data_IF_200861858434
#
_entry.id   IF_200861858434
#
_cell.length_a   1.000
_cell.length_b   1.000
_cell.length_c   1.000
_cell.angle_alpha   90.00
_cell.angle_beta   90.00
_cell.angle_gamma   90.00
#
_symmetry.space_group_name_H-M   'P 1'
#
loop_
_entity.id
_entity.type
_entity.pdbx_description
1 polymer ?
#
# COMPACT_ATOMS: atom_id res chain seq x y z
N UNK A 1 -4.40 7.49 3.56
CA UNK A 1 -5.17 7.67 3.66
C UNK A 1 -6.24 6.41 4.45
N UNK A 2 -7.02 7.00 4.97
CA UNK A 2 -7.44 5.74 6.27
C UNK A 2 -9.09 5.28 5.85
N UNK A 3 -9.43 4.37 6.36
CA UNK A 3 -10.89 3.53 5.70
C UNK A 3 -11.20 2.81 6.94
N UNK A 4 -12.81 3.53 7.17
CA UNK A 4 -13.66 2.49 8.62
C UNK A 4 -14.74 1.87 7.62
N UNK A 5 -15.22 1.30 8.65
CA UNK A 5 -16.57 0.87 8.24
C UNK A 5 -17.12 -0.46 9.15
N UNK A 6 -17.83 -1.62 8.86
CA UNK A 6 -18.13 -2.88 9.33
C UNK A 6 -17.57 -3.62 9.09
N UNK A 7 -17.77 -4.83 9.42
CA UNK A 7 -17.32 -5.82 9.67
C UNK A 7 -16.31 -6.78 8.49
N UNK A 8 -17.18 -6.17 7.57
CA UNK A 8 -15.99 -6.57 5.86
C UNK A 8 -14.69 -5.22 5.83
N UNK A 9 -14.68 -4.35 6.44
CA UNK A 9 -13.85 -3.67 6.09
C UNK A 9 -12.83 -4.05 7.64
N UNK A 10 -13.00 -4.39 8.43
CA UNK A 10 -12.25 -5.03 9.56
C UNK A 10 -11.68 -6.07 8.80
N UNK A 11 -12.05 -6.90 8.38
CA UNK A 11 -12.08 -8.13 7.15
C UNK A 11 -10.78 -7.99 6.75
N UNK A 12 -11.29 -7.39 5.86
CA UNK A 12 -10.23 -6.54 4.77
C UNK A 12 -8.66 -6.13 5.30
N UNK A 13 -8.90 -5.17 6.24
CA UNK A 13 -8.01 -4.65 7.22
C UNK A 13 -7.09 -5.86 7.62
N UNK A 14 -7.45 -6.52 8.49
CA UNK A 14 -6.95 -7.69 8.95
C UNK A 14 -6.48 -8.89 8.05
N UNK A 15 -6.69 -8.91 6.53
CA UNK A 15 -6.26 -9.66 5.70
C UNK A 15 -4.58 -8.71 5.02
N UNK A 16 -5.05 -7.72 5.08
CA UNK A 16 -4.14 -6.80 4.72
C UNK A 16 -2.80 -6.70 5.87
N UNK A 17 -2.97 -6.78 7.01
CA UNK A 17 -2.11 -6.53 8.28
C UNK A 17 -1.56 -8.28 8.57
N UNK A 18 -0.17 -8.26 8.51
CA UNK A 18 0.87 -9.45 8.92
C UNK A 18 0.69 -9.79 10.43
N UNK A 19 0.15 -10.67 10.80
CA UNK A 19 0.18 -10.75 12.60
C UNK A 19 1.67 -11.06 13.32
N UNK A 20 2.35 -11.47 12.40
CA UNK A 20 4.02 -11.48 12.75
C UNK A 20 4.84 -10.05 12.28
N UNK A 21 3.65 -9.21 11.93
CA UNK A 21 4.76 -7.75 11.75
C UNK A 21 4.51 -6.62 13.00
N UNK A 22 5.49 -6.07 13.68
CA UNK A 22 5.21 -4.94 14.20
C UNK A 22 5.26 -3.83 13.15
N UNK A 23 3.86 -2.94 13.26
CA UNK A 23 3.79 -1.49 12.43
C UNK A 23 3.93 -0.45 13.36
N UNK A 24 4.73 1.13 13.52
CA UNK A 24 4.90 1.74 13.98
C UNK A 24 4.73 3.27 13.32
N UNK A 25 3.53 3.95 13.63
CA UNK A 25 3.73 5.32 13.16
C UNK A 25 3.80 6.38 13.82
N UNK A 26 4.24 7.62 13.42
CA UNK A 26 4.03 8.90 14.03
C UNK A 26 2.83 9.40 13.08
N UNK A 27 1.63 10.06 13.43
CA UNK A 27 1.06 10.47 12.58
C UNK A 27 0.67 11.95 13.29
N UNK A 28 0.05 12.95 12.68
CA UNK A 28 -0.44 13.92 12.83
C UNK A 28 -1.33 14.31 11.76
N UNK A 29 -2.76 14.77 12.47
CA UNK A 29 -3.63 15.00 11.36
C UNK A 29 -4.29 16.34 11.88
N UNK A 30 -4.65 17.25 11.32
CA UNK A 30 -5.27 18.29 11.33
C UNK A 30 -6.97 18.37 10.37
N UNK A 31 -7.71 17.92 11.15
CA UNK A 31 -9.03 17.50 10.49
C UNK A 31 -9.95 19.05 10.34
N UNK A 32 -10.43 19.67 9.07
CA UNK A 32 -10.96 20.70 8.84
C UNK A 32 -12.07 20.90 8.69
N UNK A 33 -12.91 19.80 7.87
CA UNK A 33 -13.99 19.67 7.38
C UNK A 33 -14.51 17.92 7.16
N UNK A 34 -16.03 17.51 7.58
CA UNK A 34 -16.57 16.48 7.63
C UNK A 34 -18.14 16.70 6.61
N UNK A 35 -17.46 16.23 5.65
CA UNK A 35 -19.07 15.58 4.92
C UNK A 35 -19.53 14.12 5.23
N UNK A 36 -21.28 14.27 5.34
CA UNK A 36 -21.87 13.09 4.95
C UNK A 36 -23.12 12.99 4.48
N UNK A 37 -22.96 11.56 3.46
CA UNK A 37 -24.41 11.63 2.96
C UNK A 37 -25.43 11.69 3.62
N UNK A 38 -26.70 12.35 3.47
CA UNK A 38 -27.68 12.26 4.31
C UNK A 38 -29.24 11.14 3.71
N UNK A 39 -29.82 10.34 3.63
CA UNK A 39 -30.51 9.51 3.47
C UNK A 39 -29.43 8.67 2.41
N UNK A 40 -28.91 7.99 2.55
CA UNK A 40 -28.08 7.43 1.23
C UNK A 40 -28.58 5.93 0.79
N UNK A 41 -29.43 5.50 1.81
CA UNK A 41 -30.40 4.47 1.04
C UNK A 41 -31.26 4.92 -0.25
N UNK A 42 -32.04 6.01 -0.42
CA UNK A 42 -32.44 6.58 -0.98
C UNK A 42 -32.16 7.22 -2.37
N UNK A 43 -30.39 7.02 -2.39
CA UNK A 43 -29.62 7.53 -3.31
C UNK A 43 -29.01 6.24 -4.17
N UNK A 44 -29.03 5.20 -4.12
CA UNK A 44 -29.21 3.87 -4.89
C UNK A 44 -28.85 4.23 -6.52
N UNK A 45 -28.96 4.47 -7.27
CA UNK A 45 -28.76 3.81 -8.57
C UNK A 45 -29.73 2.39 -8.87
N UNK A 46 -30.76 2.54 -8.09
CA UNK A 46 -31.93 1.51 -8.39
C UNK A 46 -31.97 0.81 -9.56
N UNK A 47 -32.18 1.43 -10.66
CA UNK A 47 -31.95 1.03 -12.45
C UNK A 47 -30.71 0.39 -12.78
N UNK A 48 -29.48 0.58 -12.63
CA UNK A 48 -28.54 0.18 -13.23
C UNK A 48 -28.25 -0.90 -11.85
N UNK A 49 -28.43 -0.94 -10.68
CA UNK A 49 -28.07 -2.14 -9.57
C UNK A 49 -29.14 -3.12 -10.09
N UNK A 50 -30.47 -2.66 -10.33
CA UNK A 50 -31.39 -3.63 -11.03
C UNK A 50 -31.09 -4.57 -12.13
N UNK A 51 -30.79 -3.83 -13.05
CA UNK A 51 -30.21 -4.80 -14.43
C UNK A 51 -28.85 -5.51 -14.30
N UNK A 52 -28.34 -5.20 -13.31
CA UNK A 52 -26.78 -6.05 -12.83
C UNK A 52 -27.45 -7.25 -12.57
N UNK A 53 -28.11 -7.21 -11.22
CA UNK A 53 -28.30 -8.45 -10.44
C UNK A 53 -29.61 -9.30 -11.16
N UNK A 54 -30.05 -8.89 -12.04
CA UNK A 54 -31.36 -9.45 -13.09
C UNK A 54 -29.72 -10.40 -13.62
N UNK A 55 -28.44 -10.01 -14.47
CA UNK A 55 -27.73 -10.61 -15.27
C UNK A 55 -27.05 -12.24 -14.24
N UNK A 56 -27.25 -11.69 -13.33
CA UNK A 56 -25.95 -12.97 -12.40
C UNK A 56 -27.08 -13.81 -12.20
N UNK A 57 -26.02 -15.19 -12.24
CA UNK A 57 -26.89 -16.55 -11.91
C UNK A 57 -27.31 -16.01 -10.23
N UNK A 58 -28.46 -17.06 -9.89
CA UNK A 58 -29.15 -17.30 -8.73
C UNK A 58 -29.74 -18.59 -8.55
N UNK A 59 -29.03 -19.23 -7.42
CA UNK A 59 -28.51 -19.29 -6.60
C UNK A 59 -26.61 -19.28 -7.12
N UNK A 60 -26.03 -18.23 -6.26
CA UNK A 60 -24.84 -18.01 -6.18
C UNK A 60 -24.12 -19.60 -5.95
N UNK A 61 -23.51 -19.69 -6.64
CA UNK A 61 -22.56 -21.44 -7.21
C UNK A 61 -21.03 -21.24 -6.61
N UNK A 62 -20.54 -20.93 -6.16
CA UNK A 62 -19.16 -21.05 -5.53
C UNK A 62 -18.11 -21.96 -6.16
N UNK A 63 -18.79 -23.39 -6.44
CA UNK A 63 -18.20 -24.41 -7.40
C UNK A 63 -17.91 -23.75 -8.42
N UNK A 64 -18.71 -23.17 -9.32
CA UNK A 64 -18.44 -22.99 -10.79
C UNK A 64 -18.05 -21.19 -10.99
N UNK A 65 -16.65 -21.21 -11.46
CA UNK A 65 -15.42 -20.39 -11.82
C UNK A 65 -16.50 -19.01 -12.67
N UNK A 66 -17.42 -19.67 -13.40
CA UNK A 66 -17.91 -18.63 -14.34
C UNK A 66 -18.66 -17.67 -13.69
N UNK A 67 -19.43 -18.74 -12.49
CA UNK A 67 -20.27 -17.73 -11.59
C UNK A 67 -19.70 -17.04 -11.06
N UNK A 68 -18.43 -17.41 -10.22
CA UNK A 68 -17.44 -16.54 -9.08
C UNK A 68 -17.28 -14.98 -10.25
N UNK A 69 -16.85 -15.19 -10.86
CA UNK A 69 -16.44 -14.25 -12.27
C UNK A 69 -17.31 -13.48 -12.71
N UNK A 70 -18.74 -13.69 -12.68
CA UNK A 70 -19.54 -12.64 -12.99
C UNK A 70 -20.02 -11.77 -11.41
N UNK A 71 -19.99 -12.86 -10.29
CA UNK A 71 -19.95 -11.73 -9.42
C UNK A 71 -18.46 -10.74 -9.07
N UNK A 72 -17.70 -11.14 -9.23
CA UNK A 72 -16.60 -10.28 -9.69
C UNK A 72 -16.58 -9.12 -10.51
N UNK A 73 -16.66 -9.75 -11.31
CA UNK A 73 -17.34 -8.57 -12.31
C UNK A 73 -18.15 -7.52 -12.04
N UNK A 74 -19.45 -7.28 -11.35
CA UNK A 74 -20.39 -6.93 -10.74
C UNK A 74 -19.80 -6.08 -9.30
N UNK A 75 -18.78 -6.95 -8.65
CA UNK A 75 -18.06 -5.96 -7.46
C UNK A 75 -17.06 -4.98 -8.37
N UNK A 76 -16.39 -5.37 -9.40
CA UNK A 76 -15.60 -4.49 -10.01
C UNK A 76 -16.53 -3.18 -10.84
N UNK A 77 -17.26 -3.24 -11.12
CA UNK A 77 -18.60 -2.12 -11.62
C UNK A 77 -19.00 -1.78 -10.44
N UNK A 78 -19.46 -2.29 -9.62
CA UNK A 78 -20.42 -1.06 -8.34
C UNK A 78 -19.61 -0.70 -7.46
N UNK A 79 -18.33 -1.52 -7.08
CA UNK A 79 -17.50 -1.24 -5.78
C UNK A 79 -18.65 -2.17 -4.80
N UNK A 80 -17.62 -2.64 -3.37
CA UNK A 80 -18.34 -3.78 -2.50
C UNK A 80 -18.72 -2.78 -1.56
N UNK A 81 -18.11 -1.25 -1.52
CA UNK A 81 -18.92 -0.57 -0.25
C UNK A 81 -19.14 1.03 -1.32
N UNK A 82 -19.74 1.56 -0.33
CA UNK A 82 -19.96 3.06 -0.47
C UNK A 82 -19.72 4.29 0.58
N UNK A 83 -19.02 4.82 -0.04
CA UNK A 83 -18.53 5.89 1.26
C UNK A 83 -19.94 6.81 1.57
N UNK A 84 -20.16 7.05 2.89
CA UNK A 84 -21.22 7.60 2.96
C UNK A 84 -20.71 9.22 4.12
N UNK A 85 -19.57 8.63 4.79
CA UNK A 85 -18.95 9.96 5.28
C UNK A 85 -17.26 10.15 4.82
N UNK A 86 -16.96 11.42 4.94
CA UNK A 86 -15.35 11.70 4.35
C UNK A 86 -15.05 13.02 5.08
N UNK A 87 -13.73 12.67 5.86
CA UNK A 87 -13.14 13.90 6.48
C UNK A 87 -11.85 14.14 5.10
N UNK A 88 -12.17 15.66 5.78
CA UNK A 88 -11.14 16.35 5.05
C UNK A 88 -9.91 17.02 5.70
N UNK A 89 -8.33 17.23 5.79
CA UNK A 89 -7.79 18.40 5.96
C UNK A 89 -6.33 18.19 5.67
N UNK A 90 -5.55 18.38 6.33
CA UNK A 90 -3.91 17.94 6.10
C UNK A 90 -3.54 16.51 6.99
N UNK A 91 -2.38 15.66 7.08
CA UNK A 91 -2.30 14.45 7.09
C UNK A 91 -1.12 14.42 6.96
N UNK A 92 -0.06 13.97 8.24
CA UNK A 92 1.77 13.52 8.61
C UNK A 92 1.68 12.34 9.12
N UNK A 93 2.18 11.17 8.02
CA UNK A 93 2.01 9.60 8.62
C UNK A 93 3.41 9.63 8.29
N UNK A 94 4.39 9.39 9.41
CA UNK A 94 6.15 9.23 9.39
C UNK A 94 6.50 7.81 10.29
N UNK A 95 7.08 6.93 9.27
CA UNK A 95 7.95 6.29 10.05
C UNK A 95 8.34 6.75 11.05
N UNK A 96 8.57 6.48 12.45
CA UNK A 96 9.30 7.36 13.67
C UNK A 96 10.74 6.36 13.15
N UNK A 97 11.64 7.47 13.02
CA UNK A 97 13.08 7.21 12.93
C UNK A 97 13.22 7.63 14.82
N UNK A 98 14.28 6.76 15.86
CA UNK A 98 14.46 6.87 17.00
C UNK A 98 14.09 8.51 17.60
N UNK A 99 14.41 9.08 16.71
CA UNK A 99 14.20 10.83 17.52
C UNK A 99 13.00 11.14 17.37
N UNK A 100 11.91 10.64 16.68
CA UNK A 100 11.26 11.42 16.22
C UNK A 100 11.29 12.16 14.58
N UNK A 101 10.58 13.64 14.91
CA UNK A 101 11.03 14.38 14.08
C UNK A 101 12.32 15.24 14.45
N UNK A 102 13.98 14.97 14.38
CA UNK A 102 14.53 15.55 15.14
C UNK A 102 14.59 16.75 15.98
N UNK A 103 14.83 17.35 17.07
CA UNK A 103 14.52 18.04 17.76
C UNK A 103 13.50 18.50 18.24
N UNK A 104 12.42 17.54 18.02
CA UNK A 104 10.57 17.37 18.94
C UNK A 104 10.71 16.84 20.49
N UNK A 105 11.72 16.44 20.74
CA UNK A 105 11.28 15.56 22.08
C UNK A 105 12.84 14.73 22.62
N UNK A 106 12.80 14.43 23.93
CA UNK A 106 13.58 13.55 24.72
C UNK A 106 13.67 12.03 24.64
N UNK A 107 14.55 11.38 24.56
CA UNK A 107 15.11 10.15 23.79
C UNK A 107 16.73 9.69 24.41
N UNK A 108 16.84 8.45 24.59
CA UNK A 108 18.21 7.88 25.13
C UNK A 108 18.81 7.05 23.79
N UNK A 109 19.64 8.40 23.26
CA UNK A 109 20.72 7.65 22.25
C UNK A 109 21.49 6.11 22.56
N UNK A 110 21.48 6.01 24.20
CA UNK A 110 21.91 4.63 24.43
C UNK A 110 21.63 3.39 23.12
N UNK A 111 20.08 3.04 22.85
CA UNK A 111 19.11 2.17 22.01
C UNK A 111 19.78 2.18 20.86
N UNK A 112 20.41 3.11 20.50
CA UNK A 112 21.21 2.99 19.19
C UNK A 112 22.74 1.69 18.67
N UNK A 113 22.98 1.37 20.19
CA UNK A 113 24.53 1.08 20.39
C UNK A 113 23.57 -0.83 20.74
N UNK A 114 22.36 -1.08 20.72
CA UNK A 114 21.89 -2.24 21.32
C UNK A 114 21.63 -3.26 19.74
N UNK A 115 21.76 -4.70 20.08
CA UNK A 115 22.21 -5.66 19.05
C UNK A 115 20.75 -5.24 18.01
N UNK A 116 19.75 -5.71 18.69
CA UNK A 116 18.36 -5.29 18.73
C UNK A 116 17.76 -4.03 17.84
N UNK A 117 18.52 -2.96 18.16
CA UNK A 117 17.87 -1.93 16.81
C UNK A 117 18.96 -2.16 15.93
N UNK A 118 19.91 -2.53 16.10
CA UNK A 118 21.04 -2.80 14.67
C UNK A 118 19.88 -3.63 13.49
N UNK A 119 19.45 -4.38 14.15
CA UNK A 119 18.82 -5.78 13.51
C UNK A 119 17.26 -4.97 13.34
N UNK A 120 16.66 -3.99 13.93
CA UNK A 120 15.57 -3.25 13.02
C UNK A 120 15.65 -2.40 12.27
N UNK A 121 17.03 -1.63 12.13
CA UNK A 121 17.69 -0.52 11.18
C UNK A 121 17.91 -1.10 9.83
N UNK A 122 18.57 -2.63 9.92
CA UNK A 122 18.40 -3.37 8.85
C UNK A 122 17.11 -4.20 7.91
N UNK A 123 15.84 -4.15 9.13
CA UNK A 123 14.55 -5.03 8.70
C UNK A 123 13.70 -3.86 8.30
N UNK A 124 13.76 -2.70 8.99
CA UNK A 124 12.84 -1.96 8.71
C UNK A 124 12.54 -1.44 7.47
N UNK A 125 10.80 -0.84 6.60
CA UNK A 125 10.62 -0.60 5.80
C UNK A 125 10.14 0.89 5.97
N UNK A 126 10.84 1.94 5.40
CA UNK A 126 9.96 3.28 5.22
C UNK A 126 8.83 3.62 4.82
N UNK A 127 7.55 4.00 4.83
CA UNK A 127 6.63 4.83 4.45
C UNK A 127 6.25 5.89 5.03
N UNK A 128 6.75 7.14 4.35
CA UNK A 128 5.93 8.70 4.49
C UNK A 128 5.11 8.93 4.04
N UNK A 129 4.16 9.36 4.02
CA UNK A 129 2.83 10.02 3.76
C UNK A 129 2.44 11.24 4.48
N UNK A 130 2.62 12.15 3.43
CA UNK A 130 1.93 13.99 3.56
C UNK A 130 1.18 13.98 2.42
N UNK A 131 -0.03 14.18 3.15
CA UNK A 131 -1.39 14.97 2.23
C UNK A 131 -1.52 15.93 2.46
N UNK A 132 -2.28 17.34 1.88
CA UNK A 132 -2.77 18.47 2.10
C UNK A 132 -1.07 19.03 1.96
N UNK A 133 -2.03 20.66 2.47
CA UNK A 133 -0.89 21.34 2.70
C UNK A 133 0.47 21.87 1.75
N UNK A 134 1.86 22.54 1.74
CA UNK A 134 2.31 23.20 0.81
C UNK A 134 2.96 21.59 0.61
N UNK A 135 3.00 21.43 -0.86
CA UNK A 135 3.77 19.85 -1.84
C UNK A 135 5.52 19.97 -1.43
N UNK A 136 6.03 21.06 -1.50
CA UNK A 136 7.47 21.49 -1.61
C UNK A 136 7.79 20.75 -0.30
N UNK A 137 7.30 21.54 0.92
CA UNK A 137 7.20 20.90 1.88
C UNK A 137 7.17 19.66 2.38
N UNK A 138 6.08 19.41 1.94
CA UNK A 138 5.66 17.65 2.10
C UNK A 138 6.77 17.38 1.57
N UNK A 139 7.32 17.43 0.67
CA UNK A 139 8.42 16.56 -0.27
C UNK A 139 9.68 16.66 0.51
N UNK A 140 9.92 17.90 1.29
CA UNK A 140 11.15 18.16 2.50
C UNK A 140 10.83 17.08 3.73
N UNK A 141 9.68 17.24 3.80
CA UNK A 141 9.36 16.06 5.08
C UNK A 141 9.31 14.53 5.12
N UNK A 142 9.27 14.25 3.91
CA UNK A 142 9.78 13.22 3.26
C UNK A 142 11.08 12.62 3.46
N UNK A 143 11.79 13.59 3.16
CA UNK A 143 13.55 13.45 2.46
C UNK A 143 13.90 13.69 3.52
N UNK A 144 13.79 14.71 4.46
CA UNK A 144 15.02 15.50 5.18
C UNK A 144 13.82 16.24 6.50
N UNK A 145 13.36 15.27 7.27
CA UNK A 145 12.18 16.01 8.32
C UNK A 145 13.06 16.36 9.27
N UNK A 146 12.63 17.87 9.76
CA UNK A 146 12.92 18.53 10.57
C UNK A 146 11.62 19.15 11.75
N UNK A 147 11.64 19.25 12.91
CA UNK A 147 10.69 20.19 13.52
C UNK A 147 9.85 21.62 12.51
N UNK A 148 11.20 22.24 12.41
CA UNK A 148 10.70 23.52 12.03
C UNK A 148 10.10 23.27 10.11
N UNK A 149 10.48 22.49 9.68
CA UNK A 149 9.75 22.32 8.60
C UNK A 149 8.04 21.53 8.76
N UNK A 150 8.41 20.84 9.55
CA UNK A 150 6.98 20.16 10.03
C UNK A 150 6.35 21.30 10.28
N UNK A 151 5.92 22.34 10.79
CA UNK A 151 5.46 23.65 11.99
C UNK A 151 5.29 24.05 10.65
N UNK A 152 6.38 24.85 9.57
CA UNK A 152 5.85 25.74 8.25
C UNK A 152 4.36 24.67 7.15
N UNK A 153 5.40 23.26 7.18
CA UNK A 153 4.01 22.62 6.27
C UNK A 153 2.32 22.90 7.12
N UNK A 154 3.08 22.69 8.46
CA UNK A 154 1.22 22.17 9.22
C UNK A 154 0.79 23.80 9.45
N UNK A 155 0.98 24.54 8.97
CA UNK A 155 0.74 26.08 9.24
C UNK A 155 0.18 26.52 7.37
N UNK A 156 0.58 25.75 6.36
CA UNK A 156 -0.23 26.06 5.25
C UNK A 156 -0.97 24.49 5.34
N UNK A 157 -1.06 23.87 5.73
CA UNK A 157 -2.56 22.97 5.96
C UNK A 157 -3.77 23.50 5.64
N UNK A 158 -3.92 24.42 5.96
CA UNK A 158 -4.82 25.03 6.42
C UNK A 158 -5.87 25.66 4.57
N UNK A 159 -5.36 26.64 3.76
CA UNK A 159 -6.09 26.70 2.83
C UNK A 159 -5.33 25.27 1.48
N UNK A 160 -4.72 23.89 1.95
CA UNK A 160 -4.91 23.10 1.16
C UNK A 160 -5.53 21.70 1.51
N UNK A 161 -6.68 21.60 1.72
CA UNK A 161 -7.05 20.50 2.39
C UNK A 161 -7.41 19.12 1.39
N UNK A 162 -7.65 18.14 1.54
CA UNK A 162 -6.99 16.89 0.87
C UNK A 162 -8.55 15.68 1.80
N UNK A 163 -9.13 15.09 0.88
CA UNK A 163 -9.27 13.55 2.06
C UNK A 163 -8.84 13.04 2.26
N UNK A 164 -8.67 12.84 3.79
CA UNK A 164 -8.03 12.03 4.62
C UNK A 164 -8.49 10.80 5.60
N UNK A 165 -9.54 10.22 5.08
CA UNK A 165 -10.06 9.43 5.75
C UNK A 165 -11.57 9.21 5.05
N UNK A 166 -11.87 8.19 5.52
CA UNK A 166 -13.75 7.84 4.83
C UNK A 166 -14.31 7.06 5.77
N UNK A 167 -15.44 6.70 5.84
CA UNK A 167 -16.29 5.73 6.17
C UNK A 167 -17.25 5.46 5.42
N UNK A 168 -17.14 3.99 5.30
CA UNK A 168 -18.07 3.41 4.34
C UNK A 168 -19.14 2.07 4.90
N UNK A 169 -20.19 1.98 4.18
CA UNK A 169 -21.16 1.05 4.27
C UNK A 169 -21.54 0.15 3.13
N UNK A 170 -21.72 -1.20 3.43
CA UNK A 170 -21.44 -2.69 2.75
C UNK A 170 -22.57 -2.03 1.76
N UNK A 171 -22.65 -2.64 0.57
CA UNK A 171 -23.12 -2.60 -0.79
C UNK A 171 -24.57 -3.02 -0.27
N UNK A 172 -24.38 -4.21 0.26
CA UNK A 172 -25.41 -5.28 0.08
C UNK A 172 -26.07 -4.95 1.14
N UNK A 173 -25.65 -4.33 2.74
CA UNK A 173 -26.44 -4.02 4.10
C UNK A 173 -27.67 -2.81 3.09
N UNK A 174 -26.89 -1.60 2.18
CA UNK A 174 -27.82 -0.47 1.54
C UNK A 174 -28.86 -1.53 0.78
N UNK A 175 -28.54 -2.62 -0.11
CA UNK A 175 -29.56 -3.67 -0.66
C UNK A 175 -30.56 -3.52 0.08
N UNK A 176 -30.44 -4.33 1.11
CA UNK A 176 -31.11 -4.92 2.12
C UNK A 176 -31.97 -3.94 2.24
N UNK A 177 -31.93 -2.44 2.79
CA UNK A 177 -32.68 -1.64 2.89
C UNK A 177 -33.21 -0.75 1.78
N UNK A 178 -32.80 -1.45 1.03
CA UNK A 178 -33.77 -0.35 -0.47
C UNK A 178 -35.29 -0.63 -0.35
N UNK A 179 -35.95 0.39 -0.92
CA UNK A 179 -37.45 0.00 -1.09
C UNK A 179 -37.85 -0.80 -2.54
N UNK A 180 -37.15 -1.00 -3.18
CA UNK A 180 -37.09 -2.34 -4.24
C UNK A 180 -36.69 -3.37 -3.58
N UNK A 181 -38.17 -4.13 -3.70
CA UNK A 181 -38.37 -5.58 -2.86
C UNK A 181 -36.95 -6.59 -3.91
N UNK A 182 -37.18 -5.83 -4.87
CA UNK A 182 -35.76 -7.13 -5.80
C UNK A 182 -34.70 -6.79 -5.48
N UNK A 183 -34.37 -5.51 -5.27
CA UNK A 183 -32.85 -4.91 -4.64
C UNK A 183 -32.53 -5.77 -3.69
N UNK A 184 -33.58 -5.62 -2.35
CA UNK A 184 -33.73 -6.38 -1.19
C UNK A 184 -33.37 -7.32 -0.93
N UNK A 185 -34.04 -8.17 -1.67
CA UNK A 185 -33.83 -9.99 -1.26
C UNK A 185 -32.72 -10.06 -1.79
N UNK A 186 -32.24 -9.68 -2.86
CA UNK A 186 -30.78 -9.80 -3.70
C UNK A 186 -29.58 -9.62 -2.91
N UNK A 187 -30.16 -8.96 -1.83
CA UNK A 187 -28.72 -8.22 -1.34
C UNK A 187 -27.82 -9.16 -0.36
N UNK A 188 -28.97 -10.57 0.06
CA UNK A 188 -28.21 -11.50 1.13
C UNK A 188 -27.40 -12.21 0.17
N UNK A 189 -27.95 -12.03 -1.25
CA UNK A 189 -26.60 -13.18 -2.16
C UNK A 189 -25.92 -12.62 -2.58
N UNK A 190 -25.94 -11.24 -2.92
CA UNK A 190 -24.46 -10.38 -2.88
C UNK A 190 -23.61 -10.44 -1.80
N UNK A 191 -24.04 -10.59 -0.54
CA UNK A 191 -23.03 -10.47 1.01
C UNK A 191 -22.60 -12.28 0.74
N UNK A 192 -22.73 -13.34 0.50
CA UNK A 192 -22.68 -14.43 0.42
C UNK A 192 -21.63 -14.71 -0.56
N UNK A 193 -21.59 -14.13 -1.86
CA UNK A 193 -20.78 -13.86 -2.91
C UNK A 193 -19.59 -13.09 -2.44
N UNK A 194 -19.60 -12.55 -1.76
CA UNK A 194 -18.69 -11.27 -1.26
C UNK A 194 -17.57 -12.20 -0.29
N UNK A 195 -18.41 -12.23 1.01
CA UNK A 195 -17.61 -13.02 2.03
C UNK A 195 -16.59 -14.56 1.40
N UNK A 196 -17.37 -15.19 0.22
CA UNK A 196 -16.86 -16.40 -0.29
C UNK A 196 -15.29 -16.15 -1.14
N UNK A 197 -15.78 -15.19 -1.64
CA UNK A 197 -14.21 -14.58 -2.96
C UNK A 197 -13.60 -14.05 -1.96
N UNK A 198 -14.09 -13.25 -0.84
CA UNK A 198 -12.87 -12.52 -0.14
C UNK A 198 -12.32 -13.57 0.62
N UNK A 199 -12.43 -14.87 1.09
CA UNK A 199 -11.80 -15.93 1.67
C UNK A 199 -11.80 -16.94 0.85
N UNK A 200 -11.63 -16.68 -0.33
CA UNK A 200 -10.84 -18.03 -1.46
C UNK A 200 -10.11 -17.00 -2.39
N UNK A 201 -9.14 -16.23 -1.92
CA UNK A 201 -8.23 -15.85 -2.73
C UNK A 201 -7.71 -17.02 -3.96
N UNK A 202 -7.56 -16.60 -5.29
CA UNK A 202 -6.88 -17.21 -5.94
C UNK A 202 -5.24 -16.70 -5.30
N UNK A 203 -4.70 -17.68 -5.19
CA UNK A 203 -3.05 -17.28 -5.21
C UNK A 203 -2.57 -17.52 -6.16
N UNK A 204 -1.99 -15.92 -6.60
CA UNK A 204 -1.02 -15.78 -7.72
C UNK A 204 0.64 -16.10 -7.47
N UNK A 205 1.06 -16.44 -8.05
CA UNK A 205 2.67 -16.50 -7.57
C UNK A 205 3.88 -15.75 -9.26
N UNK A 206 3.80 -14.21 -9.14
CA UNK A 206 4.18 -13.30 -10.22
C UNK A 206 5.65 -13.71 -10.08
N UNK A 207 6.08 -13.96 -11.34
CA UNK A 207 7.80 -13.70 -11.39
C UNK A 207 8.81 -12.79 -11.19
N UNK A 208 9.74 -12.15 -10.74
CA UNK A 208 10.11 -10.81 -10.57
C UNK A 208 11.90 -11.16 -10.49
N UNK A 209 12.55 -10.22 -11.47
CA UNK A 209 13.72 -10.39 -11.74
C UNK A 209 14.66 -8.93 -11.37
N UNK A 210 15.09 -8.70 -10.00
CA UNK A 210 15.74 -7.87 -9.49
C UNK A 210 17.26 -7.79 -9.94
N UNK A 211 17.14 -6.78 -11.34
CA UNK A 211 18.79 -6.26 -12.09
C UNK A 211 19.14 -5.26 -11.45
N UNK A 212 21.16 -5.26 -11.31
CA UNK A 212 21.18 -4.53 -10.20
C UNK A 212 22.86 -3.82 -10.99
N UNK A 213 22.90 -2.53 -11.17
CA UNK A 213 24.41 -2.57 -11.77
C UNK A 213 25.03 -1.20 -10.74
N UNK A 214 25.07 -1.22 -9.83
CA UNK A 214 25.71 -0.45 -8.10
C UNK A 214 26.12 -1.27 -7.54
N UNK A 215 26.50 -0.13 -6.45
CA UNK A 215 27.21 -0.70 -5.15
C UNK A 215 26.35 -2.02 -3.87
N UNK A 216 25.11 -1.13 -3.86
CA UNK A 216 23.85 -1.70 -3.50
C UNK A 216 22.70 -1.27 -3.92
N UNK A 217 21.47 -2.26 -3.68
CA UNK A 217 20.30 -1.78 -4.16
C UNK A 217 18.89 -2.63 -3.07
N UNK A 218 18.11 -2.25 -3.24
CA UNK A 218 16.93 -2.62 -2.34
C UNK A 218 15.75 -2.78 -2.84
N UNK A 219 14.52 -3.57 -2.98
CA UNK A 219 13.21 -3.93 -3.57
C UNK A 219 12.37 -4.00 -2.56
N UNK A 220 11.71 -2.88 -2.20
CA UNK A 220 10.78 -3.12 -1.06
C UNK A 220 8.89 -3.27 -1.48
N UNK A 221 8.37 -4.55 -0.87
CA UNK A 221 7.39 -4.45 -1.09
C UNK A 221 6.38 -3.72 -0.34
N UNK A 222 5.27 -3.11 -0.93
CA UNK A 222 4.40 -2.36 -0.01
C UNK A 222 2.69 -2.55 0.19
N UNK A 223 2.79 -3.02 -0.48
CA UNK A 223 1.70 -4.34 -0.64
C UNK A 223 1.99 -5.06 0.41
N UNK A 224 0.89 -4.91 1.86
CA UNK A 224 0.73 -5.78 2.99
C UNK A 224 0.25 -6.97 3.27
N UNK A 225 -0.75 -7.58 1.79
CA UNK A 225 -1.04 -8.74 1.56
C UNK A 225 -0.29 -9.76 0.62
N UNK A 226 0.97 -8.61 0.12
CA UNK A 226 1.88 -9.47 -0.71
C UNK A 226 3.21 -10.00 -0.05
N UNK A 227 3.30 -11.15 -0.62
CA UNK A 227 5.03 -11.66 0.11
C UNK A 227 6.18 -11.74 -0.35
N UNK A 228 7.18 -11.53 -0.71
CA UNK A 228 8.48 -12.10 -1.75
C UNK A 228 8.85 -13.39 -1.07
N UNK A 229 9.04 -14.36 -1.49
CA UNK A 229 9.55 -15.71 -1.78
C UNK A 229 10.58 -15.65 -2.55
N UNK A 230 12.03 -15.71 -2.35
CA UNK A 230 13.75 -16.25 -2.82
C UNK A 230 13.33 -17.46 -4.32
N UNK A 231 13.56 -17.13 -5.79
CA UNK A 231 13.97 -18.31 -5.86
C UNK A 231 15.54 -19.20 -5.61
N UNK A 232 15.21 -20.35 -6.22
CA UNK A 232 16.70 -21.49 -6.09
C UNK A 232 17.76 -20.77 -6.10
N UNK A 233 18.47 -19.86 -6.78
CA UNK A 233 19.54 -18.95 -6.66
C UNK A 233 19.82 -17.96 -5.56
N UNK A 234 20.19 -17.58 -4.55
CA UNK A 234 20.07 -16.87 -3.64
C UNK A 234 21.09 -16.05 -3.66
N UNK A 235 22.38 -15.05 -4.36
CA UNK A 235 23.57 -14.37 -4.64
C UNK A 235 24.12 -14.15 -3.11
N UNK A 236 25.46 -14.04 -2.95
CA UNK A 236 26.17 -13.55 -1.69
C UNK A 236 26.04 -12.18 -1.68
N UNK A 237 25.74 -11.88 0.01
CA UNK A 237 25.40 -10.19 0.50
C UNK A 237 23.69 -10.12 0.35
N UNK A 238 22.78 -10.92 -0.34
CA UNK A 238 21.48 -10.92 -0.34
C UNK A 238 21.02 -10.68 1.29
N UNK A 239 20.28 -9.93 1.65
CA UNK A 239 19.36 -9.74 2.28
C UNK A 239 18.12 -9.79 2.27
N UNK A 240 17.20 -10.41 2.89
CA UNK A 240 15.86 -10.51 2.49
C UNK A 240 14.94 -11.15 3.21
N UNK A 241 13.63 -10.78 3.65
CA UNK A 241 12.37 -11.00 4.34
C UNK A 241 11.10 -11.25 3.25
N UNK A 242 10.61 -11.33 3.98
CA UNK A 242 8.49 -11.18 3.26
C UNK A 242 8.32 -9.86 2.69
N UNK A 243 9.13 -9.12 2.97
CA UNK A 243 8.91 -7.34 2.20
C UNK A 243 10.04 -7.17 1.91
N UNK A 244 11.18 -7.10 2.10
CA UNK A 244 11.67 -6.77 1.34
C UNK A 244 13.47 -7.33 1.05
N UNK A 245 14.40 -6.87 0.07
CA UNK A 245 15.14 -7.83 -0.81
C UNK A 245 16.46 -6.45 -0.97
N UNK A 246 17.09 -6.68 -0.60
CA UNK A 246 18.46 -5.82 -0.41
C UNK A 246 20.14 -6.89 -0.94
N UNK A 247 20.37 -6.22 -1.54
CA UNK A 247 21.79 -6.38 -2.31
C UNK A 247 22.99 -5.59 -2.16
N UNK A 248 24.45 -6.38 -0.97
CA UNK A 248 25.43 -5.28 -1.62
C UNK A 248 25.14 -4.53 -0.31
N UNK A 249 26.02 -3.23 -0.30
CA UNK A 249 26.57 -2.73 1.61
C UNK A 249 26.41 -1.23 1.16
N UNK A 250 25.94 -0.62 1.49
CA UNK A 250 25.90 1.01 1.15
C UNK A 250 27.51 1.60 1.47
N UNK A 251 28.04 2.48 0.74
CA UNK A 251 28.95 3.09 0.54
C UNK A 251 30.05 1.82 0.92
N UNK A 252 30.13 0.64 0.13
CA UNK A 252 31.32 -0.03 -0.34
C UNK A 252 31.98 0.07 -1.29
N UNK A 253 31.14 1.14 -2.00
CA UNK A 253 31.77 1.62 -3.49
C UNK A 253 32.75 0.52 -4.24
N UNK A 254 32.44 -0.30 -3.98
CA UNK A 254 32.45 -2.11 -4.65
C UNK A 254 31.33 -2.30 -5.68
N UNK A 255 31.24 -1.61 -6.67
CA UNK A 255 30.06 -1.64 -7.76
C UNK A 255 30.11 -3.03 -8.00
N UNK A 256 29.07 -3.94 -8.35
CA UNK A 256 28.47 -5.16 -9.51
C UNK A 256 27.54 -5.15 -10.04
N UNK A 257 27.73 -6.06 -11.01
CA UNK A 257 26.11 -6.74 -11.51
C UNK A 257 25.94 -7.67 -11.33
N UNK A 258 24.89 -7.42 -10.85
CA UNK A 258 23.82 -8.75 -10.43
C UNK A 258 22.44 -8.65 -10.75
N UNK A 259 21.87 -10.35 -10.85
CA UNK A 259 20.31 -10.50 -10.94
C UNK A 259 20.10 -11.05 -9.74
N UNK A 260 18.63 -10.74 -8.89
CA UNK A 260 18.10 -11.76 -7.81
C UNK A 260 16.96 -12.17 -8.85
N UNK A 261 16.66 -13.13 -8.83
CA UNK A 261 15.20 -13.90 -9.24
C UNK A 261 14.42 -14.10 -7.99
N UNK A 262 13.25 -14.03 -8.01
CA UNK A 262 12.29 -14.19 -6.72
C UNK A 262 10.77 -14.23 -7.05
N UNK A 263 10.14 -14.27 -6.41
CA UNK A 263 8.41 -14.35 -6.74
C UNK A 263 7.86 -13.53 -5.61
N UNK A 264 6.92 -12.66 -6.19
CA UNK A 264 5.77 -12.37 -5.57
C UNK A 264 4.15 -13.06 -4.99
N UNK A 265 3.73 -13.31 -3.81
CA UNK A 265 3.33 -13.78 -3.97
C UNK A 265 1.97 -13.19 -3.28
N UNK A 266 0.94 -13.16 -3.93
CA UNK A 266 -0.63 -12.14 -3.30
C UNK A 266 -1.87 -12.89 -3.78
N UNK A 267 -2.84 -11.85 -3.80
CA UNK A 267 -4.00 -12.26 -3.87
C UNK A 267 -4.89 -11.87 -5.50
N UNK A 268 -4.25 -12.06 -5.96
CA UNK A 268 -4.05 -11.00 -7.99
C UNK A 268 -4.48 -10.02 -7.99
N UNK A 269 -4.14 -8.88 -6.61
CA UNK A 269 -4.58 -7.85 -6.64
C UNK A 269 -2.54 -6.45 -7.41
N UNK A 270 -2.89 -5.93 -7.77
CA UNK A 270 -2.07 -5.18 -8.12
C UNK A 270 -1.01 -4.96 -7.34
N UNK A 271 0.29 -4.61 -7.34
CA UNK A 271 1.21 -4.59 -5.86
C UNK A 271 1.73 -2.88 -6.56
N UNK A 272 2.04 -2.75 -5.11
CA UNK A 272 2.89 -1.10 -4.91
C UNK A 272 4.47 -1.56 -4.71
N UNK A 273 5.70 -1.20 -4.86
CA UNK A 273 6.85 -1.05 -4.15
C UNK A 273 7.53 -0.44 -4.47
N UNK A 274 9.16 0.02 -4.06
CA UNK A 274 9.74 0.87 -4.86
C UNK A 274 10.90 -0.13 -4.44
N UNK A 275 11.97 0.52 -5.81
CA UNK A 275 13.47 0.59 -5.89
C UNK A 275 14.18 1.32 -5.20
N UNK A 276 15.33 1.52 -4.65
CA UNK A 276 16.69 2.17 -4.27
C UNK A 276 17.63 1.29 -4.31
N UNK A 277 18.78 2.36 -4.59
CA UNK A 277 20.11 2.20 -5.49
C UNK A 277 21.39 2.83 -4.71
N UNK A 278 22.39 2.41 -4.86
CA UNK A 278 23.97 3.11 -4.20
C UNK A 278 24.43 3.62 -5.83
N UNK A 279 25.48 4.29 -5.53
CA UNK A 279 26.67 4.31 -6.65
C UNK A 279 27.12 3.38 -7.59
N UNK A 280 27.42 3.66 -8.79
CA UNK A 280 28.77 2.75 -9.08
C UNK A 280 30.05 2.36 -9.19
N UNK A 281 30.74 2.85 -7.68
CA UNK A 281 31.51 2.80 -7.50
C UNK A 281 32.93 3.62 -7.81
N UNK A 282 33.21 4.78 -6.97
CA UNK A 282 34.46 5.73 -7.23
C UNK A 282 34.15 6.51 -8.47
N UNK A 283 33.41 7.92 -8.46
CA UNK A 283 33.00 8.89 -9.07
C UNK A 283 32.59 8.59 -10.09
N UNK A 284 31.45 9.80 -10.10
CA UNK A 284 30.51 10.55 -10.74
C UNK A 284 29.46 9.78 -11.98
N UNK A 285 29.56 8.16 -11.82
CA UNK A 285 28.47 7.46 -11.81
C UNK A 285 27.63 6.71 -11.10
N UNK A 286 26.37 7.03 -11.80
CA UNK A 286 24.95 6.62 -11.89
C UNK A 286 24.77 5.19 -11.31
N UNK A 287 24.67 4.85 -10.32
CA UNK A 287 24.15 3.56 -10.17
C UNK A 287 22.71 3.27 -10.57
N UNK A 288 22.48 1.85 -11.26
CA UNK A 288 20.91 1.67 -11.23
C UNK A 288 20.30 0.73 -10.75
N UNK A 289 19.07 0.42 -10.67
CA UNK A 289 18.49 -0.81 -10.12
C UNK A 289 16.96 -0.66 -11.07
N UNK A 290 16.86 -1.89 -11.44
CA UNK A 290 15.64 -1.93 -11.95
C UNK A 290 15.09 -3.53 -11.90
N UNK A 291 13.29 -3.85 -11.90
CA UNK A 291 12.52 -4.74 -12.00
C UNK A 291 11.57 -5.07 -13.17
N UNK A 292 12.23 -6.52 -13.31
CA UNK A 292 11.45 -6.92 -14.30
C UNK A 292 10.48 -7.50 -14.01
N UNK A 293 9.24 -7.90 -14.17
CA UNK A 293 7.88 -7.76 -13.70
C UNK A 293 6.76 -8.02 -15.18
N UNK A 294 6.12 -9.29 -15.11
CA UNK A 294 5.10 -9.00 -16.41
C UNK A 294 5.44 -8.81 -17.47
N UNK A 295 6.27 -8.98 -18.24
CA UNK A 295 7.45 -8.57 -19.37
C UNK A 295 6.98 -7.01 -19.80
N UNK A 296 6.68 -6.28 -18.27
CA UNK A 296 7.27 -4.72 -18.33
C UNK A 296 8.97 -4.26 -17.27
N UNK A 297 9.46 -3.35 -17.31
CA UNK A 297 10.72 -3.51 -17.38
C UNK A 297 10.48 -1.94 -16.52
N UNK A 298 10.74 -1.73 -14.98
CA UNK A 298 10.68 -0.70 -13.91
C UNK A 298 12.02 -0.19 -13.91
N UNK A 299 12.53 1.17 -13.98
CA UNK A 299 14.09 1.50 -13.93
C UNK A 299 14.01 2.96 -13.16
N UNK A 300 14.74 2.17 -12.31
CA UNK A 300 15.05 3.76 -11.20
C UNK A 300 17.39 3.46 -11.75
N UNK A 301 17.05 4.70 -12.01
CA UNK A 301 18.61 5.12 -12.59
C UNK A 301 18.59 6.62 -12.28
N UNK A 302 17.70 7.92 -11.48
CA UNK A 302 18.01 9.06 -10.67
C UNK A 302 18.51 8.86 -10.16
N UNK A 303 19.78 10.21 -9.61
CA UNK A 303 20.23 10.30 -8.72
C UNK A 303 19.41 11.39 -7.97
N UNK A 304 18.36 11.27 -6.73
CA UNK A 304 17.98 12.57 -6.05
C UNK A 304 18.12 12.82 -4.21
N UNK A 305 19.75 12.72 -4.71
CA UNK A 305 20.40 13.65 -3.29
C UNK A 305 19.83 13.03 -1.60
N UNK A 306 18.91 12.59 -2.12
CA UNK A 306 18.85 11.63 -0.72
C UNK A 306 20.13 10.42 -0.81
N UNK A 307 20.26 9.91 0.35
CA UNK A 307 21.61 9.09 0.40
C UNK A 307 21.20 7.21 -0.18
N UNK A 308 19.67 6.83 -0.32
CA UNK A 308 19.10 6.16 -0.88
C UNK A 308 18.46 6.15 -2.18
N UNK A 309 18.37 7.19 -2.93
CA UNK A 309 18.04 7.50 -4.63
C UNK A 309 16.71 6.13 -4.62
N UNK A 310 15.66 6.80 -3.97
CA UNK A 310 14.45 5.81 -4.15
C UNK A 310 13.38 6.66 -5.25
N UNK A 311 13.06 5.36 -5.82
CA UNK A 311 11.25 5.64 -6.51
C UNK A 311 10.02 4.69 -6.35
N UNK A 312 9.18 5.22 -6.39
CA UNK A 312 7.95 4.46 -6.13
C UNK A 312 7.46 4.04 -7.56
N UNK A 313 6.73 3.11 -7.27
CA UNK A 313 6.04 2.08 -8.46
C UNK A 313 4.92 2.01 -7.99
N UNK A 314 3.29 2.49 -7.82
CA UNK A 314 2.21 1.64 -7.61
C UNK A 314 1.30 1.14 -8.49
N UNK A 315 0.76 0.16 -8.11
CA UNK A 315 -0.88 -0.43 -9.09
C UNK A 315 -0.23 -1.42 -10.23
N UNK A 316 0.69 -1.82 -9.85
CA UNK A 316 1.80 -2.74 -11.03
C UNK A 316 1.33 -4.10 -11.28
N UNK A 317 0.31 -4.98 -12.07
CA UNK A 317 0.05 -5.87 -12.38
C UNK A 317 0.95 -7.18 -12.08
N UNK A 318 -0.06 -8.06 -11.79
CA UNK A 318 0.59 -9.60 -11.22
C UNK A 318 0.10 -10.47 -12.30
N UNK A 319 0.74 -11.74 -12.34
CA UNK A 319 0.57 -12.78 -13.13
C UNK A 319 -0.14 -13.92 -12.02
N UNK A 320 -1.24 -14.63 -12.47
CA UNK A 320 -1.26 -15.63 -11.79
C UNK A 320 -0.16 -17.07 -11.63
#
# INVERSE_FOLDING_TARGET
MSVTGGPSVALATEKHHRRNVQYAYYCYSDNKYLAFLKDYGGLLDVDSILQAIRALPTPFNSTNSQVVQKYKDFFQRFGTHVIVKVNYGAHLQLVPDYDGIPSGGTHDFNIKSATSFKKYQELKQHLNSIYGGDGTLAKLLVTAPTYTTFEKWRDTSQPKTVLLSFVVEELWSLMKGSLNNEISAFGTTIQQAFEWIVNNPKVHKTVVALIIESDWAEFGLLTPSAIIVMGDKIPEMTEHNEMKLTWGKEKSHKSGRQQIDFYVINDGYPIDFYISHGRNGGGDGNGSARINMEGETYINDQLTDNNYNTMWFYQKGVSP
#
